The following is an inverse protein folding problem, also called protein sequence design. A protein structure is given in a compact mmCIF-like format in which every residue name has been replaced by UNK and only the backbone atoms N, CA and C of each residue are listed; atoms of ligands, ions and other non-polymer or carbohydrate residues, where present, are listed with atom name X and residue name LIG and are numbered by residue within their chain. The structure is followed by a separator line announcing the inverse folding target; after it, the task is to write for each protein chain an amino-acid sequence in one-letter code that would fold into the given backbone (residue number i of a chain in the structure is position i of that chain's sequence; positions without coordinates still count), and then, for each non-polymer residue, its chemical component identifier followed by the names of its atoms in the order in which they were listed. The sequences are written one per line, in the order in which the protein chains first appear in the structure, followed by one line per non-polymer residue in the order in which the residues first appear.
data_IF_593485024334
#
_entry.id   IF_593485024334
#
_cell.length_a   1.000
_cell.length_b   1.000
_cell.length_c   1.000
_cell.angle_alpha   90.00
_cell.angle_beta   90.00
_cell.angle_gamma   90.00
#
_symmetry.space_group_name_H-M   'P 1'
#
loop_
_entity.id
_entity.type
_entity.pdbx_description
1 polymer ?
#
# COMPACT_ATOMS: atom_id res chain seq x y z
N UNK A 1 -22.73 20.02 15.57
CA UNK A 1 -21.87 20.57 15.76
C UNK A 1 -21.04 20.69 14.13
N UNK A 2 -20.67 21.78 13.50
CA UNK A 2 -20.17 21.71 12.17
C UNK A 2 -18.64 21.77 12.50
N UNK A 3 -17.83 21.44 11.61
CA UNK A 3 -16.16 22.04 12.17
C UNK A 3 -16.09 23.08 10.53
N UNK A 4 -15.57 24.16 10.58
CA UNK A 4 -15.25 25.06 9.72
C UNK A 4 -14.20 25.00 9.71
N UNK A 5 -13.92 25.36 8.48
CA UNK A 5 -12.02 25.24 7.99
C UNK A 5 -12.10 25.80 6.58
N UNK A 6 -10.80 26.44 6.08
CA UNK A 6 -10.34 26.95 4.88
C UNK A 6 -10.08 26.19 3.56
N UNK A 7 -9.54 24.83 4.21
CA UNK A 7 -9.65 23.60 2.91
C UNK A 7 -9.96 22.49 3.59
N UNK A 8 -11.34 21.57 2.84
CA UNK A 8 -11.71 20.16 3.62
C UNK A 8 -10.73 19.39 3.08
N UNK A 9 -9.74 19.26 2.36
CA UNK A 9 -9.07 18.40 1.99
C UNK A 9 -7.58 18.39 2.87
N UNK A 10 -7.55 19.27 2.94
CA UNK A 10 -5.90 19.74 4.16
C UNK A 10 -6.49 18.91 5.44
N UNK A 11 -7.91 19.34 6.18
CA UNK A 11 -8.59 18.99 7.62
C UNK A 11 -9.16 17.79 7.24
N UNK A 12 -8.87 17.27 6.14
CA UNK A 12 -8.70 15.28 6.36
C UNK A 12 -8.15 15.11 6.27
N UNK A 13 -7.08 15.56 5.54
CA UNK A 13 -5.23 14.53 5.89
C UNK A 13 -4.95 15.12 7.85
N UNK A 14 -5.11 16.25 8.24
CA UNK A 14 -4.77 16.83 9.16
C UNK A 14 -5.21 15.67 10.16
N UNK A 15 -6.65 15.26 10.13
CA UNK A 15 -7.41 14.33 10.69
C UNK A 15 -6.76 12.92 10.51
N UNK A 16 -6.81 12.66 9.16
CA UNK A 16 -5.50 11.35 9.01
C UNK A 16 -4.50 10.95 9.48
N UNK A 17 -3.63 12.21 9.71
CA UNK A 17 -2.52 11.69 10.24
C UNK A 17 -2.50 11.63 11.57
N UNK A 18 -3.07 12.84 12.12
CA UNK A 18 -4.03 12.71 13.97
C UNK A 18 -4.42 11.08 14.69
N UNK A 19 -5.06 10.83 13.74
CA UNK A 19 -5.47 9.45 13.78
C UNK A 19 -4.29 8.38 13.65
N UNK A 20 -3.71 8.42 12.73
CA UNK A 20 -2.38 7.82 12.61
C UNK A 20 -1.45 7.63 13.31
N UNK A 21 -1.10 9.28 13.74
CA UNK A 21 -1.11 8.77 15.38
C UNK A 21 -0.67 8.50 16.25
N UNK A 22 -2.04 8.27 16.31
CA UNK A 22 -2.94 7.64 18.16
C UNK A 22 -2.77 6.87 17.83
N UNK A 23 -2.30 5.51 16.79
CA UNK A 23 -2.71 4.22 16.64
C UNK A 23 -1.42 3.74 16.77
N UNK A 24 -1.37 2.50 17.58
CA UNK A 24 -0.41 1.37 17.61
C UNK A 24 -0.69 0.48 17.05
N UNK A 25 -1.17 0.34 15.88
CA UNK A 25 -1.63 -0.74 14.87
C UNK A 25 -0.18 -1.02 14.15
N UNK A 26 -0.48 -2.45 13.59
CA UNK A 26 0.48 -2.81 12.59
C UNK A 26 -0.10 -2.30 11.17
N UNK A 27 0.37 -1.31 10.82
CA UNK A 27 -0.08 -0.80 9.47
C UNK A 27 0.64 -1.49 7.54
N UNK A 28 -0.53 -2.06 7.01
CA UNK A 28 0.07 -2.86 6.36
C UNK A 28 -0.61 -1.62 4.69
N UNK A 29 0.10 -1.58 3.84
CA UNK A 29 -0.46 -0.66 2.49
C UNK A 29 0.07 -1.72 1.34
N UNK A 30 -0.96 -1.44 0.81
CA UNK A 30 -1.11 -2.50 -0.50
C UNK A 30 -0.98 -1.71 -1.81
N UNK A 31 0.03 -1.70 -3.01
CA UNK A 31 -0.65 -0.67 -4.40
C UNK A 31 -0.06 -1.92 -5.24
N UNK A 32 -0.43 -1.78 -6.76
CA UNK A 32 0.04 -2.34 -7.93
C UNK A 32 -0.34 -1.99 -8.75
N UNK A 33 -0.21 -2.49 -10.23
CA UNK A 33 -1.05 -2.25 -11.14
C UNK A 33 -2.57 -3.12 -11.17
N UNK A 34 -2.66 -3.81 -10.78
CA UNK A 34 -4.10 -5.03 -10.75
C UNK A 34 -3.80 -5.83 -9.19
N UNK A 35 -4.60 -6.52 -8.98
CA UNK A 35 -5.14 -7.20 -7.78
C UNK A 35 -4.93 -6.43 -6.34
N UNK A 36 -4.76 -5.30 -6.06
CA UNK A 36 -4.38 -4.46 -4.99
C UNK A 36 -5.68 -4.77 -4.04
N UNK A 37 -7.42 -4.42 -4.67
CA UNK A 37 -8.39 -4.88 -4.05
C UNK A 37 -8.77 -6.15 -3.26
N UNK A 38 -8.49 -7.18 -4.21
CA UNK A 38 -8.07 -8.75 -3.83
C UNK A 38 -7.51 -9.25 -2.47
N UNK A 39 -6.09 -8.31 -3.17
CA UNK A 39 -5.43 -8.49 -1.95
C UNK A 39 -5.48 -7.73 -0.62
N UNK A 40 -5.77 -6.52 -0.40
CA UNK A 40 -6.42 -5.69 0.93
C UNK A 40 -7.52 -6.49 1.40
N UNK A 41 -8.49 -7.41 0.15
CA UNK A 41 -9.79 -8.52 1.04
C UNK A 41 -9.14 -9.71 1.51
N UNK A 42 -8.49 -10.14 0.89
CA UNK A 42 -7.70 -11.72 1.73
C UNK A 42 -7.09 -11.31 3.20
N UNK A 43 -6.16 -10.10 2.80
CA UNK A 43 -5.54 -9.75 4.21
C UNK A 43 -6.46 -9.18 5.16
N UNK A 44 -7.63 -8.63 4.96
CA UNK A 44 -8.57 -8.27 6.12
C UNK A 44 -9.17 -9.70 6.46
N UNK A 45 -9.43 -10.52 5.32
CA UNK A 45 -10.25 -11.85 6.22
C UNK A 45 -9.25 -12.65 6.45
N UNK A 46 -8.25 -12.84 6.85
CA UNK A 46 -7.29 -13.69 7.11
C UNK A 46 -6.50 -12.55 8.62
N UNK A 47 -6.51 -11.33 8.69
CA UNK A 47 -6.31 -10.41 9.92
C UNK A 47 -6.98 -10.23 10.67
N UNK A 48 -8.40 -10.47 10.35
CA UNK A 48 -9.59 -10.03 11.40
C UNK A 48 -9.63 -11.08 12.44
N UNK A 49 -9.35 -12.42 11.87
CA UNK A 49 -8.94 -13.65 13.08
C UNK A 49 -7.79 -13.60 14.22
N UNK A 50 -6.88 -12.61 13.50
CA UNK A 50 -6.18 -12.18 14.99
C UNK A 50 -6.03 -11.17 15.58
N UNK A 51 -6.78 -10.04 15.19
CA UNK A 51 -7.46 -9.16 16.04
C UNK A 51 -8.38 -8.04 15.20
N UNK A 52 -8.20 -6.96 15.74
CA UNK A 52 -9.22 -5.84 15.48
C UNK A 52 -8.48 -5.09 14.29
N UNK A 53 -9.13 -5.45 13.06
CA UNK A 53 -8.71 -5.08 11.76
C UNK A 53 -9.54 -3.77 10.75
N UNK A 54 -8.37 -2.55 10.71
CA UNK A 54 -9.28 -1.59 9.83
C UNK A 54 -8.84 -1.96 8.41
N UNK A 55 -9.38 -1.59 7.46
CA UNK A 55 -9.37 -1.42 6.09
C UNK A 55 -9.91 -0.37 5.70
N UNK A 56 -9.32 -0.34 4.25
CA UNK A 56 -10.04 1.04 3.19
C UNK A 56 -11.24 0.32 2.54
N UNK A 57 -12.57 1.27 2.95
CA UNK A 57 -13.64 0.66 1.85
C UNK A 57 -13.52 0.26 0.64
N UNK A 58 -13.56 -0.62 -0.16
CA UNK A 58 -13.83 -0.54 -1.61
C UNK A 58 -12.16 -0.03 -1.97
N UNK A 59 -12.67 0.99 -3.52
CA UNK A 59 -11.15 1.65 -3.88
C UNK A 59 -10.82 2.88 -3.39
N UNK A 60 -11.00 3.31 -2.04
CA UNK A 60 -10.73 4.00 -1.87
C UNK A 60 -9.01 4.44 -1.37
N UNK A 61 -8.55 4.47 -2.52
CA UNK A 61 -7.01 4.23 -2.42
C UNK A 61 -6.27 5.61 -3.44
N UNK A 62 -6.83 6.39 -3.59
CA UNK A 62 -6.43 8.16 -3.67
C UNK A 62 -6.64 9.34 -2.68
N UNK A 63 -6.05 10.48 -2.89
CA UNK A 63 -6.11 11.54 -1.78
C UNK A 63 -7.04 11.84 -1.25
N UNK A 64 -8.36 11.64 -1.60
CA UNK A 64 -9.61 11.48 -0.37
C UNK A 64 -9.69 10.02 0.31
N UNK A 65 -9.28 9.25 -0.52
CA UNK A 65 -10.02 7.68 0.16
C UNK A 65 -8.93 7.49 1.52
N UNK A 66 -7.60 7.72 1.33
CA UNK A 66 -6.69 7.30 2.03
C UNK A 66 -6.74 8.20 3.76
N UNK A 67 -7.00 9.43 3.35
CA UNK A 67 -7.17 10.18 4.89
C UNK A 67 -8.18 10.20 5.40
N UNK A 68 -9.52 10.01 4.49
CA UNK A 68 -10.93 9.41 5.16
C UNK A 68 -10.62 7.76 5.54
N UNK A 69 -9.87 7.12 5.16
CA UNK A 69 -10.05 5.71 6.10
C UNK A 69 -9.27 5.84 7.24
N UNK A 70 -7.58 6.57 7.06
CA UNK A 70 -7.01 6.99 8.22
C UNK A 70 -8.09 7.88 9.38
N UNK A 71 -8.95 8.55 8.88
CA UNK A 71 -9.59 9.61 9.95
C UNK A 71 -10.57 8.71 10.71
N UNK A 72 -11.14 7.82 9.86
CA UNK A 72 -12.03 6.49 10.60
C UNK A 72 -11.66 5.46 11.26
N UNK A 73 -10.18 5.40 11.50
CA UNK A 73 -9.83 4.01 12.11
C UNK A 73 -9.97 3.94 13.42
N UNK A 74 -10.62 3.71 14.02
CA UNK A 74 -11.04 3.28 15.13
C UNK A 74 -9.49 3.17 16.26
N UNK A 75 -9.37 3.85 17.56
CA UNK A 75 -7.94 3.56 18.38
C UNK A 75 -7.39 2.24 18.93
N UNK A 76 -8.25 1.43 19.08
CA UNK A 76 -7.82 0.10 19.52
C UNK A 76 -7.56 -0.86 18.38
N UNK A 77 -7.55 0.10 17.14
CA UNK A 77 -7.77 -1.42 16.11
C UNK A 77 -5.67 -2.01 16.08
N UNK A 78 -5.58 -3.13 15.71
CA UNK A 78 -4.49 -4.00 16.21
C UNK A 78 -3.61 -3.75 14.42
N UNK A 79 -4.66 -4.50 13.46
CA UNK A 79 -4.03 -3.99 12.13
C UNK A 79 -4.77 -3.12 11.40
N UNK A 80 -3.97 -2.11 10.61
CA UNK A 80 -5.20 -1.62 9.43
C UNK A 80 -4.35 -1.68 7.96
N UNK A 81 -5.12 -1.97 7.27
CA UNK A 81 -4.50 -2.18 5.78
C UNK A 81 -5.27 -0.80 4.85
N UNK A 82 -4.15 -0.58 4.09
CA UNK A 82 -4.77 0.89 3.35
C UNK A 82 -4.16 -0.07 2.13
N UNK A 83 -5.33 0.22 0.90
CA UNK A 83 -5.21 0.22 -0.26
C UNK A 83 -4.25 1.59 -1.25
N UNK A 84 -3.38 1.89 -1.62
CA UNK A 84 -2.91 3.02 -2.30
C UNK A 84 -2.43 2.96 -3.83
N UNK A 85 -3.77 3.75 -4.35
CA UNK A 85 -4.00 3.55 -6.17
C UNK A 85 -3.12 5.27 -6.61
N UNK A 86 -2.57 4.91 -7.75
CA UNK A 86 -2.45 6.32 -8.49
C UNK A 86 -3.55 6.19 -9.80
N UNK A 87 -3.27 7.64 -10.30
CA UNK A 87 -3.63 8.01 -11.88
C UNK A 87 -2.48 8.73 -12.58
N UNK A 88 -1.91 9.45 -11.45
CA UNK A 88 -0.58 10.22 -12.11
C UNK A 88 0.77 9.94 -11.23
N UNK A 89 1.62 10.56 -12.15
CA UNK A 89 3.25 10.63 -11.14
C UNK A 89 3.29 11.26 -9.94
N UNK A 90 3.65 11.01 -8.92
CA UNK A 90 3.70 11.76 -7.25
C UNK A 90 2.86 11.43 -6.12
N UNK A 91 1.44 10.45 -7.04
CA UNK A 91 0.76 9.80 -6.33
C UNK A 91 0.60 9.28 -4.60
N UNK A 92 1.31 7.96 -4.67
CA UNK A 92 1.69 7.41 -4.34
C UNK A 92 2.48 7.55 -2.98
N UNK A 93 3.52 8.38 -2.96
CA UNK A 93 4.36 8.99 -1.89
C UNK A 93 3.62 9.72 -0.61
N UNK A 94 3.10 10.81 -1.08
CA UNK A 94 2.54 11.38 -0.03
C UNK A 94 1.77 10.26 0.89
N UNK A 95 0.58 9.75 0.08
CA UNK A 95 -0.13 8.68 0.87
C UNK A 95 1.04 7.64 1.29
N UNK A 96 1.83 7.18 0.76
CA UNK A 96 2.54 6.00 1.98
C UNK A 96 2.97 6.96 2.90
N UNK A 97 3.53 8.23 2.83
CA UNK A 97 4.16 8.87 4.35
C UNK A 97 3.28 9.52 5.09
N UNK A 98 1.68 9.62 4.84
CA UNK A 98 1.08 9.92 5.49
C UNK A 98 0.19 8.37 6.59
N UNK A 99 -0.03 7.28 5.64
CA UNK A 99 -0.44 5.65 6.46
C UNK A 99 1.12 5.44 7.31
N UNK A 100 2.02 5.79 6.91
CA UNK A 100 3.32 5.01 7.89
C UNK A 100 2.93 3.60 7.36
N UNK A 101 3.50 2.93 6.79
CA UNK A 101 3.25 1.20 6.88
C UNK A 101 4.87 0.90 7.79
N UNK A 102 4.32 -0.34 8.32
CA UNK A 102 5.52 -1.46 8.79
C UNK A 102 5.74 -2.66 7.39
N UNK A 103 4.55 -2.75 6.68
CA UNK A 103 4.79 -3.51 5.28
C UNK A 103 4.12 -2.68 4.12
N UNK A 104 5.08 -2.45 3.45
CA UNK A 104 4.71 -1.96 2.03
C UNK A 104 4.39 -3.58 1.01
N UNK A 105 3.72 -3.83 -0.06
CA UNK A 105 3.24 -4.49 -0.51
C UNK A 105 3.13 -4.28 -1.81
N UNK A 106 3.51 -5.03 -3.37
CA UNK A 106 3.58 -4.14 -4.24
C UNK A 106 2.82 -5.62 -5.25
N UNK A 107 1.86 -5.54 -5.14
CA UNK A 107 0.81 -6.94 -6.17
C UNK A 107 1.77 -7.74 -7.49
N UNK A 108 1.55 -6.63 -8.71
CA UNK A 108 2.46 -6.46 -10.04
C UNK A 108 2.78 -5.34 -10.67
N UNK A 109 3.41 -5.25 -11.20
CA UNK A 109 3.80 -4.19 -12.35
C UNK A 109 3.44 -4.65 -13.98
N UNK A 110 2.36 -3.94 -13.82
CA UNK A 110 1.48 -4.11 -15.24
C UNK A 110 1.30 -3.16 -16.27
N UNK A 111 1.22 -2.90 -17.26
CA UNK A 111 0.90 -1.36 -18.21
C UNK A 111 -0.71 -1.17 -17.62
N UNK A 112 -0.72 0.23 -17.24
CA UNK A 112 -1.81 0.49 -16.67
C UNK A 112 -1.68 1.84 -16.38
N UNK A 113 -2.52 2.64 -16.69
CA UNK A 113 -1.99 4.43 -16.86
C UNK A 113 -1.46 4.52 -17.62
N UNK A 114 -1.24 4.40 -18.73
CA UNK A 114 -0.14 4.44 -19.60
C UNK A 114 -0.50 5.41 -20.33
N UNK A 115 -1.46 5.84 -20.46
CA UNK A 115 -1.92 7.91 -20.96
C UNK A 115 -1.26 8.71 -19.97
N UNK A 116 -0.73 8.85 -18.52
CA UNK A 116 -0.09 9.63 -17.67
C UNK A 116 1.11 9.07 -17.81
N UNK A 117 1.61 7.57 -18.02
CA UNK A 117 3.28 7.07 -17.69
C UNK A 117 4.16 6.92 -18.51
N UNK A 118 5.17 7.56 -19.19
CA UNK A 118 5.54 6.74 -20.63
C UNK A 118 6.12 5.26 -20.52
N UNK A 119 6.08 4.88 -19.53
CA UNK A 119 7.20 3.30 -19.76
C UNK A 119 6.30 2.54 -18.70
N UNK A 120 6.43 1.08 -18.62
CA UNK A 120 6.39 -0.03 -17.27
C UNK A 120 7.45 0.41 -16.59
N UNK A 121 8.56 1.06 -16.55
CA UNK A 121 9.88 1.62 -15.81
C UNK A 121 9.19 2.26 -15.08
N UNK A 122 8.30 3.84 -15.90
CA UNK A 122 7.90 4.80 -15.21
C UNK A 122 6.77 4.71 -13.89
N UNK A 123 5.95 3.88 -14.20
CA UNK A 123 4.75 2.65 -13.28
C UNK A 123 5.99 2.22 -12.12
N UNK A 124 6.75 1.62 -11.95
CA UNK A 124 7.18 0.54 -11.53
C UNK A 124 8.09 1.51 -10.27
N UNK A 125 8.81 2.80 -10.94
CA UNK A 125 9.02 3.95 -10.11
C UNK A 125 8.00 4.55 -9.20
N UNK A 126 7.36 4.70 -9.80
CA UNK A 126 5.99 5.70 -9.24
C UNK A 126 5.03 4.18 -7.96
N UNK A 127 5.22 3.10 -8.39
CA UNK A 127 4.11 2.24 -7.64
C UNK A 127 5.47 1.78 -5.76
N UNK A 128 6.90 1.79 -6.59
CA UNK A 128 8.14 2.09 -5.65
C UNK A 128 8.28 3.02 -4.48
N UNK A 129 7.23 3.80 -4.94
CA UNK A 129 7.20 4.92 -4.37
C UNK A 129 6.68 5.23 -2.87
N UNK A 130 6.01 3.82 -2.71
CA UNK A 130 5.35 3.20 -1.32
C UNK A 130 5.91 2.84 -0.41
N UNK A 131 7.31 2.87 -0.61
CA UNK A 131 8.83 2.49 0.43
C UNK A 131 8.91 3.60 1.23
N UNK A 132 8.37 4.87 0.29
CA UNK A 132 8.45 6.81 1.20
C UNK A 132 8.02 6.33 2.56
N UNK A 133 7.12 6.17 2.80
CA UNK A 133 6.51 6.12 4.05
C UNK A 133 6.78 4.96 4.51
N UNK A 134 7.91 4.17 4.39
CA UNK A 134 7.76 2.43 5.54
C UNK A 134 8.39 3.39 6.38
N UNK A 135 7.88 2.35 7.65
CA UNK A 135 8.47 2.63 9.00
C UNK A 135 9.83 2.00 9.21
N UNK A 136 10.83 2.64 9.90
CA UNK A 136 12.22 2.00 10.46
C UNK A 136 12.45 0.47 10.76
N UNK A 137 12.95 -0.43 9.85
CA UNK A 137 12.60 -1.91 10.04
C UNK A 137 11.67 -2.25 9.66
N UNK A 138 10.74 -1.79 8.82
CA UNK A 138 9.70 -2.37 7.62
C UNK A 138 9.99 -3.31 6.72
N UNK A 139 8.86 -3.95 6.23
CA UNK A 139 9.02 -4.79 5.45
C UNK A 139 8.26 -4.44 4.10
N UNK A 140 9.29 -5.11 2.83
CA UNK A 140 8.67 -4.82 1.66
C UNK A 140 8.25 -6.52 0.83
N UNK A 141 7.21 -6.42 0.71
CA UNK A 141 7.12 -7.34 -0.19
C UNK A 141 6.42 -7.40 -1.82
N UNK A 142 7.56 -7.90 -2.37
CA UNK A 142 7.73 -7.63 -4.07
C UNK A 142 7.46 -8.78 -4.77
N UNK A 143 6.76 -8.52 -6.07
CA UNK A 143 6.73 -9.54 -6.95
C UNK A 143 7.81 -10.13 -7.55
N UNK A 144 8.78 -11.19 -7.57
CA UNK A 144 10.05 -11.80 -8.04
C UNK A 144 10.13 -11.50 -9.40
N UNK A 145 8.57 -12.11 -10.08
CA UNK A 145 9.02 -12.39 -11.59
C UNK A 145 8.59 -10.96 -12.76
N UNK A 146 8.28 -9.85 -11.60
CA UNK A 146 8.55 -8.24 -12.42
C UNK A 146 9.41 -8.25 -13.72
N UNK A 147 9.62 -7.66 -14.73
CA UNK A 147 10.79 -7.67 -15.53
C UNK A 147 11.44 -6.06 -14.64
N UNK A 148 11.19 -5.50 -13.66
CA UNK A 148 11.41 -4.10 -13.35
C UNK A 148 11.60 -4.13 -11.73
N UNK A 149 11.79 -5.56 -11.78
CA UNK A 149 12.17 -6.03 -10.13
C UNK A 149 13.53 -5.53 -9.17
N UNK A 150 14.33 -4.95 -10.17
CA UNK A 150 15.38 -4.28 -9.76
C UNK A 150 15.37 -2.87 -9.03
N UNK A 151 13.84 -2.13 -10.01
CA UNK A 151 13.46 -0.92 -9.51
C UNK A 151 13.17 -0.96 -8.14
N UNK A 152 12.10 -2.27 -7.62
CA UNK A 152 11.59 -2.17 -6.39
C UNK A 152 12.53 -2.37 -5.48
N UNK A 153 13.13 -3.08 -5.37
CA UNK A 153 14.78 -3.48 -4.67
C UNK A 153 15.63 -2.74 -4.30
N UNK A 154 15.28 -1.64 -5.30
CA UNK A 154 16.77 -0.39 -4.58
C UNK A 154 15.42 0.39 -4.33
N UNK A 155 14.28 0.11 -4.43
CA UNK A 155 13.76 1.36 -3.65
C UNK A 155 13.60 1.00 -1.95
N UNK A 156 13.24 -0.37 -1.75
CA UNK A 156 12.97 -0.98 -0.64
C UNK A 156 14.43 -1.35 0.25
N UNK A 157 15.90 -1.14 -0.36
CA UNK A 157 16.92 -0.79 -0.14
C UNK A 157 17.29 0.38 0.32
N UNK A 158 16.62 1.23 -0.41
CA UNK A 158 17.10 2.50 0.04
C UNK A 158 16.67 3.10 1.22
N UNK A 159 15.55 2.62 1.88
CA UNK A 159 14.49 2.03 3.13
C UNK A 159 15.35 1.65 4.17
N UNK A 160 16.31 0.51 3.89
CA UNK A 160 16.71 -0.13 4.87
C UNK A 160 15.55 -1.64 4.90
N UNK A 161 14.86 -1.52 4.27
CA UNK A 161 13.07 -2.80 4.47
C UNK A 161 13.77 -3.87 4.09
N UNK A 162 13.59 -5.27 5.15
CA UNK A 162 13.43 -5.76 5.25
C UNK A 162 12.75 -6.61 3.63
N UNK A 163 13.56 -7.52 2.73
CA UNK A 163 12.82 -7.79 1.10
C UNK A 163 12.61 -9.06 1.52
N UNK A 164 11.03 -9.40 1.44
CA UNK A 164 10.28 -10.65 1.20
C UNK A 164 9.84 -10.66 -0.50
N UNK A 165 10.35 -11.81 -1.33
CA UNK A 165 9.88 -11.88 -2.78
C UNK A 165 8.81 -13.16 -2.42
N UNK A 166 7.66 -12.87 -3.89
CA UNK A 166 6.87 -14.18 -3.66
C UNK A 166 6.76 -14.07 -5.40
N UNK A 167 5.99 -15.17 -5.77
CA UNK A 167 6.33 -15.88 -6.76
C UNK A 167 7.42 -17.34 -7.17
N UNK A 168 7.21 -16.92 -8.97
CA UNK A 168 7.73 -18.46 -9.78
C UNK A 168 9.40 -18.28 -9.26
N UNK A 169 9.80 -17.45 -9.42
CA UNK A 169 11.31 -16.93 -8.87
C UNK A 169 11.61 -16.43 -7.68
N UNK A 170 10.79 -16.08 -6.57
CA UNK A 170 11.23 -15.97 -5.78
C UNK A 170 11.56 -17.38 -4.82
N UNK A 171 12.44 -16.73 -3.83
CA UNK A 171 13.55 -17.94 -2.92
C UNK A 171 12.37 -18.19 -1.57
N UNK A 172 11.85 -16.89 -0.81
CA UNK A 172 10.73 -17.42 0.14
C UNK A 172 9.72 -17.40 -0.24
N UNK A 173 8.65 -17.26 -0.69
CA UNK A 173 7.58 -17.55 -1.07
C UNK A 173 7.45 -18.07 -2.60
N UNK A 174 7.59 -19.45 -3.18
CA UNK A 174 8.09 -19.82 -4.17
C UNK A 174 6.81 -20.77 -4.88
N UNK A 175 5.90 -19.87 -5.83
CA UNK A 175 4.91 -20.54 -6.92
C UNK A 175 5.18 -21.81 -7.50
N UNK A 176 5.21 -23.12 -6.48
CA UNK A 176 6.16 -24.46 -7.43
C UNK A 176 4.61 -25.11 -8.75
N UNK A 177 3.84 -25.07 -8.14
CA UNK A 177 2.60 -24.99 -9.59
C UNK A 177 1.11 -24.54 -9.24
N UNK A 178 0.35 -24.57 -10.19
CA UNK A 178 -0.70 -23.92 -9.90
C UNK A 178 -1.67 -24.48 -10.78
N UNK A 179 -2.49 -25.41 -10.44
CA UNK A 179 -3.70 -26.35 -11.26
C UNK A 179 -5.32 -25.36 -11.51
N UNK A 180 -5.80 -24.76 -12.29
CA UNK A 180 -6.91 -24.64 -12.79
C UNK A 180 -8.06 -25.42 -12.69
N UNK A 181 -8.35 -25.56 -11.91
CA UNK A 181 -9.74 -26.74 -12.45
C UNK A 181 -11.11 -25.83 -12.81
N UNK A 182 -11.46 -25.68 -13.69
CA UNK A 182 -12.56 -25.77 -15.00
C UNK A 182 -14.35 -25.96 -14.07
#
# INVERSE_FOLDING_TARGET
PLLVVDDVLRALEALGKAARARSNAKILAVTGSVGKTSTKEMLRIILQYQGRTHASMASYNNHWGVPLTLARMPIDTEFGIFEIGMNHPGEIAPLSQMVKPHVAMITTIAPAHMEAFASIDAIAHEKASVMTGLCSGGAAILPADVKSINILVQAALAQNATIVGFGEKAEAFRLVAMEIHR
#
